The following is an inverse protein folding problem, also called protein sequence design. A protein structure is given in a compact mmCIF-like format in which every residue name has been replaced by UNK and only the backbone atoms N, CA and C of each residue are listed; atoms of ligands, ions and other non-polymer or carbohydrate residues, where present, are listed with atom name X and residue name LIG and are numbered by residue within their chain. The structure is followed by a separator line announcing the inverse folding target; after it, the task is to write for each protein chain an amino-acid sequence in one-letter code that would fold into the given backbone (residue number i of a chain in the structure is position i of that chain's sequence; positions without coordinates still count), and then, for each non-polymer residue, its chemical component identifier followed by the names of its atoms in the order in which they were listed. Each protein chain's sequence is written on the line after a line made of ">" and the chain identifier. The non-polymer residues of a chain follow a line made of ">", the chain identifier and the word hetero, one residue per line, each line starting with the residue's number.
data_IF_178507090597
#
_entry.id   IF_178507090597
#
_cell.length_a   1.000
_cell.length_b   1.000
_cell.length_c   1.000
_cell.angle_alpha   90.00
_cell.angle_beta   90.00
_cell.angle_gamma   90.00
#
_symmetry.space_group_name_H-M   'P 1'
#
loop_
_entity.id
_entity.type
_entity.pdbx_description
1 polymer ?
#
# COMPACT_ATOMS: atom_id res chain seq x y z
N UNK A 1 8.96 -4.93 0.57
CA UNK A 1 7.89 -5.52 1.79
C UNK A 1 7.78 -6.44 2.49
N UNK A 2 7.78 -7.97 1.80
CA UNK A 2 8.08 -8.91 2.29
C UNK A 2 9.34 -9.41 2.98
N UNK A 3 10.13 -8.82 2.62
CA UNK A 3 11.79 -9.14 3.36
C UNK A 3 11.50 -8.37 4.72
N UNK A 4 10.68 -7.36 4.84
CA UNK A 4 10.68 -6.22 6.14
C UNK A 4 9.89 -7.18 6.75
N UNK A 5 8.52 -7.72 6.24
CA UNK A 5 7.88 -8.25 7.48
C UNK A 5 8.78 -9.27 7.66
N UNK A 6 9.58 -9.99 7.25
CA UNK A 6 10.06 -11.79 7.54
C UNK A 6 11.13 -11.46 8.59
N UNK A 7 12.07 -10.15 8.14
CA UNK A 7 13.01 -9.92 9.48
C UNK A 7 12.11 -9.25 10.49
N UNK A 8 11.18 -8.58 10.61
CA UNK A 8 10.66 -8.20 11.34
C UNK A 8 10.14 -9.08 12.53
N UNK A 9 9.23 -9.93 12.51
CA UNK A 9 8.95 -11.33 13.03
C UNK A 9 10.30 -11.66 14.01
N UNK A 10 11.18 -12.15 13.75
CA UNK A 10 12.19 -12.34 14.13
C UNK A 10 13.04 -12.07 15.27
N UNK A 11 12.72 -10.25 15.47
CA UNK A 11 13.00 -9.52 16.06
C UNK A 11 12.14 -9.18 17.48
N UNK A 12 11.16 -9.25 17.08
CA UNK A 12 9.85 -9.24 17.97
C UNK A 12 8.47 -9.75 17.35
N UNK A 13 7.71 -10.16 18.48
CA UNK A 13 6.50 -10.25 18.46
C UNK A 13 5.56 -9.00 17.87
N UNK A 14 6.15 -8.48 16.29
CA UNK A 14 4.73 -7.68 16.11
C UNK A 14 3.51 -7.97 15.47
N UNK A 15 2.75 -7.18 15.81
CA UNK A 15 1.47 -8.10 15.24
C UNK A 15 0.82 -7.19 14.55
N UNK A 16 1.28 -5.73 14.21
CA UNK A 16 1.04 -4.79 12.64
C UNK A 16 1.85 -4.48 12.46
N UNK A 17 2.06 -4.20 10.88
CA UNK A 17 2.68 -3.80 10.37
C UNK A 17 2.23 -2.86 9.12
N UNK A 18 3.06 -1.66 9.11
CA UNK A 18 2.98 -0.50 8.24
C UNK A 18 3.62 -0.37 7.16
N UNK A 19 3.22 -0.76 5.52
CA UNK A 19 4.43 -0.35 4.36
C UNK A 19 3.89 0.87 4.39
N UNK A 20 5.15 1.52 4.32
CA UNK A 20 4.94 2.71 3.77
C UNK A 20 5.91 3.65 2.65
N UNK A 21 5.66 4.61 1.51
CA UNK A 21 6.65 4.81 1.08
C UNK A 21 7.01 6.20 1.64
N UNK A 22 8.89 5.89 1.27
CA UNK A 22 9.59 7.18 2.48
C UNK A 22 9.10 8.48 1.96
N UNK A 23 8.18 8.79 0.87
CA UNK A 23 8.32 10.13 0.26
C UNK A 23 6.58 10.73 0.46
N UNK A 24 6.07 9.80 0.93
CA UNK A 24 4.32 10.03 1.77
C UNK A 24 4.44 10.93 2.87
N UNK A 25 3.83 12.28 3.65
CA UNK A 25 3.74 12.00 4.74
C UNK A 25 2.47 12.69 5.33
N UNK A 26 1.51 11.79 6.66
CA UNK A 26 0.23 12.12 6.53
C UNK A 26 0.08 13.94 7.09
N UNK A 27 -0.49 14.52 7.05
CA UNK A 27 -0.75 16.24 7.24
C UNK A 27 -1.74 16.18 8.00
N UNK A 28 -1.98 15.13 9.45
CA UNK A 28 -2.88 15.06 10.37
C UNK A 28 -2.77 14.22 11.59
N UNK A 29 -2.34 14.64 12.55
CA UNK A 29 -2.08 13.58 13.67
C UNK A 29 -3.45 12.24 14.01
N UNK A 30 -4.61 12.92 13.68
CA UNK A 30 -5.90 11.91 13.83
C UNK A 30 -4.95 10.54 13.10
N UNK A 31 -4.45 10.90 12.02
CA UNK A 31 -3.74 9.57 11.16
C UNK A 31 -2.59 8.70 11.92
N UNK A 32 -3.50 8.04 12.89
CA UNK A 32 -2.56 6.87 13.90
C UNK A 32 -1.87 5.98 13.43
N UNK A 33 -0.86 5.48 13.11
CA UNK A 33 -0.17 4.75 12.75
C UNK A 33 -0.48 2.99 13.38
N UNK A 34 -1.07 2.68 13.03
CA UNK A 34 -2.09 0.95 13.44
C UNK A 34 -3.01 0.46 12.12
N UNK A 35 -3.14 -0.80 13.11
CA UNK A 35 -3.73 -1.73 12.46
C UNK A 35 -5.19 -1.62 13.33
N UNK A 36 -6.23 -1.79 11.79
CA UNK A 36 -8.02 -2.14 12.10
C UNK A 36 -7.86 -3.54 11.89
N UNK A 37 -9.18 -4.32 12.00
CA UNK A 37 -9.58 -5.31 12.00
C UNK A 37 -10.00 -6.02 10.35
N UNK A 38 -9.87 -4.80 9.49
CA UNK A 38 -9.64 -5.40 8.36
C UNK A 38 -8.06 -4.39 7.61
N UNK A 39 -7.80 -4.85 6.16
CA UNK A 39 -6.52 -3.57 5.96
C UNK A 39 -6.78 -2.80 5.60
N UNK A 40 -5.85 -1.36 6.25
CA UNK A 40 -6.41 -0.48 5.98
C UNK A 40 -5.17 0.68 4.88
N UNK A 41 -5.53 0.92 4.28
CA UNK A 41 -5.36 1.53 3.30
C UNK A 41 -5.24 4.00 3.81
N UNK A 42 -4.03 3.94 4.03
CA UNK A 42 -4.10 5.09 4.90
C UNK A 42 -3.68 5.99 4.08
N UNK A 43 -3.10 5.82 3.29
CA UNK A 43 -2.75 7.07 1.87
C UNK A 43 -3.75 7.41 0.99
N UNK A 44 -5.25 7.34 1.35
CA UNK A 44 -6.08 7.24 0.45
C UNK A 44 -6.17 8.08 -0.39
N UNK A 45 -5.79 9.81 -0.03
CA UNK A 45 -6.05 11.08 -0.15
C UNK A 45 -4.44 11.80 -0.60
N UNK A 46 -3.70 12.07 -1.73
CA UNK A 46 -2.89 12.69 -1.64
C UNK A 46 -2.49 14.11 -2.31
N UNK A 47 -1.93 14.65 -2.00
CA UNK A 47 -2.09 16.38 -2.82
C UNK A 47 -1.72 15.86 -4.11
N UNK A 48 -1.08 14.75 -4.71
CA UNK A 48 -0.59 14.44 -6.04
C UNK A 48 -2.11 14.18 -7.07
N UNK A 49 -2.99 13.99 -6.15
CA UNK A 49 -4.23 13.97 -6.79
C UNK A 49 -5.23 14.32 -6.18
N UNK A 50 -4.95 15.76 -5.85
CA UNK A 50 -5.82 17.03 -5.85
C UNK A 50 -6.67 16.28 -3.92
N UNK A 51 -5.98 15.44 -2.85
CA UNK A 51 -6.56 15.16 -2.03
C UNK A 51 -8.24 14.47 -2.34
N UNK A 52 -8.11 13.58 -3.56
CA UNK A 52 -9.43 12.77 -4.12
C UNK A 52 -8.57 11.39 -4.11
N UNK A 53 -9.49 10.44 -3.96
CA UNK A 53 -8.55 9.00 -4.13
C UNK A 53 -9.63 8.72 -5.58
N UNK A 54 -8.06 8.38 -5.94
CA UNK A 54 -7.92 8.29 -7.50
C UNK A 54 -8.56 6.93 -8.35
N UNK A 55 -8.61 6.15 -7.59
CA UNK A 55 -9.53 5.07 -7.97
C UNK A 55 -9.96 3.53 -6.57
N UNK A 56 -11.14 2.91 -6.50
CA UNK A 56 -12.08 2.90 -5.39
C UNK A 56 -10.60 1.47 -4.76
N UNK A 57 -10.13 0.75 -6.10
CA UNK A 57 -9.13 -0.51 -5.92
C UNK A 57 -7.88 -0.24 -4.97
N UNK A 58 -7.29 1.07 -5.12
CA UNK A 58 -6.18 1.76 -4.86
C UNK A 58 -5.79 0.99 -3.48
N UNK A 59 -4.77 0.84 -3.38
CA UNK A 59 -3.92 -0.31 -2.08
C UNK A 59 -2.49 0.19 -1.91
N UNK A 60 -2.19 1.57 -2.13
CA UNK A 60 -0.23 1.66 -2.10
C UNK A 60 -0.07 2.88 -1.27
N UNK A 61 0.89 3.39 -1.29
CA UNK A 61 1.18 4.42 -1.03
C UNK A 61 1.86 4.35 0.40
N UNK A 62 0.95 3.79 1.34
CA UNK A 62 0.90 4.17 2.72
C UNK A 62 -0.33 3.08 3.53
N UNK A 63 -0.50 1.37 3.98
CA UNK A 63 -1.03 0.72 4.17
C UNK A 63 -0.89 -0.21 5.54
N UNK A 64 -1.59 -0.52 6.66
CA UNK A 64 -1.77 -1.17 7.45
C UNK A 64 -1.90 -2.60 7.40
N UNK A 65 -1.09 -3.47 8.04
CA UNK A 65 -2.07 -4.76 8.00
C UNK A 65 -1.95 -5.37 9.38
N UNK A 66 -2.63 -6.17 9.83
CA UNK A 66 -2.12 -7.26 11.01
C UNK A 66 -1.49 -8.62 10.62
N UNK A 67 -0.17 -8.80 11.42
CA UNK A 67 0.11 -10.23 10.84
C UNK A 67 -0.40 -11.29 10.71
N UNK A 68 -1.76 -11.65 11.05
CA UNK A 68 -2.67 -12.48 10.04
C UNK A 68 -2.98 -11.92 8.64
N UNK A 69 -3.79 -10.92 8.82
CA UNK A 69 -4.09 -10.40 7.73
C UNK A 69 -3.28 -10.70 6.61
N UNK A 70 -2.04 -10.19 6.30
CA UNK A 70 -0.48 -10.32 5.88
C UNK A 70 -0.52 -11.83 5.32
N UNK A 71 -0.53 -12.39 6.27
CA UNK A 71 -0.09 -14.34 6.11
C UNK A 71 -1.20 -14.25 5.49
N UNK A 72 -2.37 -14.51 5.74
CA UNK A 72 -3.52 -15.34 4.75
C UNK A 72 -3.58 -14.60 3.17
N UNK A 73 -2.77 -13.60 3.20
CA UNK A 73 -2.92 -12.54 1.29
C UNK A 73 -1.81 -13.46 0.69
N UNK A 74 -0.78 -14.22 1.57
CA UNK A 74 0.57 -14.92 1.38
C UNK A 74 1.22 -13.67 1.13
N UNK A 75 1.35 -12.22 1.70
CA UNK A 75 2.39 -11.65 1.53
C UNK A 75 1.85 -10.89 -0.22
N UNK A 76 3.29 -10.04 -0.52
CA UNK A 76 3.33 -9.47 -1.62
C UNK A 76 4.00 -10.28 -2.51
N UNK A 77 3.35 -10.22 -4.49
CA UNK A 77 4.03 -10.88 -5.05
C UNK A 77 5.61 -10.79 -5.26
N UNK A 78 6.34 -11.36 -5.35
CA UNK A 78 7.86 -11.48 -5.92
C UNK A 78 8.74 -11.42 -7.39
N UNK A 79 7.31 -11.15 -7.91
CA UNK A 79 7.56 -11.34 -10.06
C UNK A 79 6.98 -10.08 -10.37
N UNK A 80 6.96 -8.50 -9.21
CA UNK A 80 7.14 -7.12 -9.98
C UNK A 80 8.30 -6.45 -10.08
N UNK A 81 8.94 -6.04 -11.03
CA UNK A 81 10.51 -5.56 -10.94
C UNK A 81 10.25 -4.17 -11.85
N UNK A 82 10.94 -2.89 -11.05
CA UNK A 82 10.54 -1.61 -12.00
C UNK A 82 9.24 -1.59 -10.97
N UNK A 83 8.34 -0.60 -11.90
CA UNK A 83 7.40 0.41 -11.20
C UNK A 83 5.95 -0.36 -11.73
N UNK A 84 4.69 -0.54 -11.04
CA UNK A 84 3.45 -1.12 -11.17
C UNK A 84 2.95 -1.86 -10.61
N UNK A 85 1.57 -1.66 -10.24
CA UNK A 85 0.83 -3.38 -10.19
C UNK A 85 1.05 -4.46 -9.22
N UNK A 86 2.12 -4.19 -8.06
CA UNK A 86 2.16 -4.76 -6.77
C UNK A 86 1.43 -4.66 -5.76
N UNK A 87 0.57 -3.19 -6.04
CA UNK A 87 -0.23 -2.64 -4.94
C UNK A 87 -1.40 -3.52 -5.43
N UNK A 88 -2.22 -3.20 -6.52
CA UNK A 88 -3.19 -3.70 -7.60
C UNK A 88 -3.13 -5.23 -7.29
N UNK A 89 -2.26 -5.50 -7.40
CA UNK A 89 -1.67 -7.39 -6.88
C UNK A 89 -2.45 -7.54 -5.67
N UNK A 90 -1.85 -7.14 -4.49
CA UNK A 90 -1.75 -7.12 -3.00
C UNK A 90 -3.87 -6.79 -2.81
N UNK A 91 -4.09 -5.73 -3.40
CA UNK A 91 -5.43 -5.84 -3.30
C UNK A 91 -6.13 -6.54 -3.68
N UNK A 92 -6.28 -7.14 -5.31
CA UNK A 92 -6.96 -9.11 -5.58
C UNK A 92 -6.16 -9.80 -4.46
N UNK A 93 -5.27 -9.97 -3.74
CA UNK A 93 -5.19 -11.41 -2.65
C UNK A 93 -5.70 -10.87 -1.62
N UNK A 94 -6.48 -9.72 -1.01
CA UNK A 94 -6.69 -9.31 -0.09
C UNK A 94 -8.04 -9.80 -0.37
N UNK A 95 -8.69 -9.18 -1.90
CA UNK A 95 -10.17 -9.74 -1.86
C UNK A 95 -10.33 -11.19 -2.40
N UNK A 96 -8.98 -11.80 -2.69
CA UNK A 96 -9.39 -13.40 -2.77
C UNK A 96 -9.18 -13.96 -1.36
N UNK A 97 -8.98 -13.33 -0.38
CA UNK A 97 -8.90 -13.74 1.33
C UNK A 97 -10.26 -13.39 1.74
N UNK A 98 -10.61 -12.66 1.35
CA UNK A 98 -11.80 -12.39 1.86
C UNK A 98 -11.72 -11.09 3.07
N UNK A 99 -10.80 -10.34 2.53
CA UNK A 99 -10.52 -9.32 3.69
C UNK A 99 -10.96 -8.07 2.86
N UNK A 100 -11.88 -7.18 2.91
CA UNK A 100 -12.30 -6.09 2.49
C UNK A 100 -11.67 -4.82 2.87
N UNK A 101 -11.09 -3.56 1.76
CA UNK A 101 -10.16 -2.37 2.01
C UNK A 101 -11.29 -1.65 2.81
N UNK A 102 -10.48 -1.16 4.06
CA UNK A 102 -10.89 -0.22 5.06
C UNK A 102 -9.97 1.00 4.61
N UNK A 103 -10.82 2.31 4.84
CA UNK A 103 -10.14 3.80 4.47
C UNK A 103 -10.84 4.34 5.89
N UNK A 104 -10.07 5.09 6.54
CA UNK A 104 -10.32 6.75 7.35
C UNK A 104 -11.00 7.50 6.65
N UNK A 105 -11.71 8.41 7.10
CA UNK A 105 -12.08 9.87 7.03
C UNK A 105 -11.19 10.34 6.21
N UNK A 106 -11.70 10.79 4.56
CA UNK A 106 -10.97 11.69 3.70
C UNK A 106 -10.66 13.16 3.98
N UNK A 107 -11.61 13.48 5.54
CA UNK A 107 -11.00 14.78 5.85
C UNK A 107 -9.80 14.87 6.43
N UNK A 108 -9.47 13.96 6.84
CA UNK A 108 -8.10 13.74 7.60
C UNK A 108 -6.93 12.86 7.13
N UNK A 109 -7.49 11.45 6.62
CA UNK A 109 -6.72 10.87 5.63
C UNK A 109 -5.50 11.50 4.75
N UNK A 110 -5.35 12.85 5.00
CA UNK A 110 -4.78 13.31 3.67
C UNK A 110 -3.44 13.53 4.03
N UNK A 111 -2.47 13.53 2.75
CA UNK A 111 -1.08 12.81 2.92
C UNK A 111 -0.14 13.87 1.85
N UNK A 112 0.65 14.39 1.83
CA UNK A 112 1.32 15.17 1.12
C UNK A 112 2.96 14.53 0.53
N UNK A 113 3.11 14.01 -0.78
CA UNK A 113 3.42 13.67 -1.40
C UNK A 113 5.33 14.51 -1.35
N UNK A 114 6.66 13.97 -1.28
CA UNK A 114 7.13 14.98 -1.42
C UNK A 114 7.97 14.71 -2.92
N UNK A 115 8.22 15.72 -3.49
CA UNK A 115 8.38 15.98 -4.73
C UNK A 115 9.70 15.60 -4.62
N UNK A 116 9.88 14.44 -5.65
CA UNK A 116 11.36 13.81 -6.41
C UNK A 116 11.05 13.52 -8.00
N UNK A 117 12.17 13.56 -8.41
CA UNK A 117 12.51 13.15 -9.86
C UNK A 117 12.08 11.56 -9.76
N UNK A 118 11.56 11.13 -11.14
CA UNK A 118 11.58 9.33 -10.96
C UNK A 118 12.86 9.12 -11.00
N UNK A 119 13.43 8.40 -9.99
CA UNK A 119 14.07 7.07 -9.46
C UNK A 119 14.85 6.38 -10.51
N UNK A 120 16.13 6.75 -10.60
CA UNK A 120 16.80 5.67 -11.82
C UNK A 120 16.44 4.11 -11.20
N UNK A 121 16.48 2.96 -12.31
CA UNK A 121 15.97 2.02 -11.71
C UNK A 121 14.75 1.62 -11.56
N UNK A 122 14.15 2.13 -11.06
CA UNK A 122 12.59 2.55 -11.16
C UNK A 122 11.48 2.72 -12.45
N UNK A 123 11.76 2.50 -13.53
CA UNK A 123 11.51 2.50 -14.85
C UNK A 123 10.12 1.95 -14.73
N UNK A 124 9.26 2.41 -15.55
CA UNK A 124 8.19 1.62 -15.84
C UNK A 124 8.20 0.12 -16.63
N UNK A 125 7.58 -0.70 -15.76
CA UNK A 125 7.79 -2.15 -15.95
C UNK A 125 6.99 -2.16 -17.56
N UNK A 126 7.63 -2.43 -18.71
CA UNK A 126 6.50 -2.26 -20.06
C UNK A 126 5.71 -3.67 -20.01
N UNK A 127 6.32 -4.53 -19.15
CA UNK A 127 5.03 -6.03 -19.11
C UNK A 127 3.83 -5.71 -17.59
N UNK A 128 3.99 -4.33 -16.30
CA UNK A 128 3.45 -4.73 -16.07
C UNK A 128 1.11 -4.97 -16.38
N UNK A 129 0.96 -4.76 -17.55
CA UNK A 129 -0.46 -4.78 -18.27
C UNK A 129 -0.28 -5.93 -18.53
N UNK A 130 0.87 -7.43 -18.62
CA UNK A 130 0.43 -8.63 -19.07
C UNK A 130 0.33 -9.83 -18.00
N UNK A 131 0.84 -8.91 -17.03
CA UNK A 131 -0.10 -10.01 -15.87
C UNK A 131 -1.46 -9.19 -15.18
N UNK A 132 -1.69 -8.21 -15.32
CA UNK A 132 -3.29 -7.62 -14.75
C UNK A 132 -3.95 -6.84 -15.98
N UNK A 133 -5.42 -6.92 -16.73
CA UNK A 133 -5.65 -6.36 -17.50
C UNK A 133 -6.01 -4.79 -17.05
N UNK A 134 -6.42 -4.48 -15.86
CA UNK A 134 -6.73 -3.30 -15.62
C UNK A 134 -6.25 -2.57 -14.52
N UNK A 135 -5.51 -1.18 -14.63
CA UNK A 135 -4.91 -0.06 -13.64
C UNK A 135 -3.89 -0.82 -12.94
N UNK A 136 -2.83 0.47 -13.18
CA UNK A 136 -1.80 0.57 -12.59
C UNK A 136 -0.82 1.94 -12.64
N UNK A 137 -0.82 2.78 -11.51
CA UNK A 137 -0.62 3.50 -11.45
C UNK A 137 -0.26 4.43 -10.13
N UNK A 138 0.16 3.71 -9.31
CA UNK A 138 1.32 4.13 -8.32
C UNK A 138 2.54 3.07 -8.65
#
# INVERSE_FOLDING_TARGET
>A
MNSGFREAIKTANFTCFIFHDVDLLPEDDRMTYGCEHQPLHMSATIDKFNYTLYYDTLFGGAVAMTRTQFEKSLGYANTYFGWGCEDDDMYKRLAFSNQMLMRRNFTFARYKMMKHVRDIGNEQNPKRYSKFSFLCFL
#
